data_IF_981876013023
#
_entry.id   IF_981876013023
#
_cell.length_a   1.000
_cell.length_b   1.000
_cell.length_c   1.000
_cell.angle_alpha   90.00
_cell.angle_beta   90.00
_cell.angle_gamma   90.00
#
_symmetry.space_group_name_H-M   'P 1'
#
loop_
_entity.id
_entity.type
_entity.pdbx_description
1 polymer ?
#
# COMPACT_ATOMS: atom_id res chain seq x y z
N UNK A 1 -16.86 3.77 15.60
CA UNK A 1 -15.23 3.37 15.37
C UNK A 1 -15.60 2.59 13.89
N UNK A 2 -16.18 1.99 13.85
CA UNK A 2 -16.35 1.75 11.96
C UNK A 2 -16.52 2.46 11.44
N UNK A 3 -17.48 3.35 11.54
CA UNK A 3 -17.88 4.68 10.46
C UNK A 3 -17.10 5.73 10.55
N UNK A 4 -16.33 5.93 11.66
CA UNK A 4 -15.28 6.86 11.28
C UNK A 4 -14.40 6.24 10.51
N UNK A 5 -13.95 5.46 10.72
CA UNK A 5 -12.99 4.51 9.89
C UNK A 5 -13.05 4.68 8.48
N UNK A 6 -14.34 4.45 7.98
CA UNK A 6 -14.87 4.30 7.08
C UNK A 6 -15.34 5.89 5.99
N UNK A 7 -15.21 7.11 6.64
CA UNK A 7 -15.14 7.97 6.52
C UNK A 7 -13.88 8.33 6.52
N UNK A 8 -12.99 8.15 7.11
CA UNK A 8 -11.65 8.68 7.12
C UNK A 8 -10.80 7.49 5.91
N UNK A 9 -10.68 6.76 5.58
CA UNK A 9 -10.62 6.18 4.54
C UNK A 9 -11.31 6.72 3.13
N UNK A 10 -12.53 7.48 3.46
CA UNK A 10 -12.92 8.25 1.75
C UNK A 10 -11.95 9.49 1.65
N UNK A 11 -11.67 10.07 2.73
CA UNK A 11 -10.91 11.39 2.80
C UNK A 11 -9.50 11.08 2.46
N UNK A 12 -9.21 10.05 3.05
CA UNK A 12 -7.25 9.12 2.26
C UNK A 12 -7.19 9.07 0.73
N UNK A 13 -8.77 8.74 0.48
CA UNK A 13 -8.59 8.39 -1.23
C UNK A 13 -8.71 9.53 -1.64
N UNK A 14 -9.66 10.81 -1.30
CA UNK A 14 -9.62 12.32 -1.92
C UNK A 14 -7.84 12.33 -1.75
N UNK A 15 -7.76 12.96 -0.67
CA UNK A 15 -6.16 13.34 -0.49
C UNK A 15 -5.10 12.66 -1.53
N UNK A 16 -5.11 11.18 -1.40
CA UNK A 16 -3.78 10.61 -2.35
C UNK A 16 -4.46 11.08 -3.88
N UNK A 17 -6.15 11.35 -4.50
CA UNK A 17 -6.25 11.89 -5.58
C UNK A 17 -5.03 13.75 -5.98
N UNK A 18 -5.32 14.00 -4.82
CA UNK A 18 -4.58 15.40 -5.02
C UNK A 18 -3.18 15.59 -4.69
N UNK A 19 -2.51 14.13 -4.62
CA UNK A 19 -1.01 14.27 -3.50
C UNK A 19 -0.52 14.20 -4.77
N UNK A 20 0.77 15.56 -5.05
CA UNK A 20 1.52 15.11 -6.17
C UNK A 20 2.48 13.38 -6.04
N UNK A 21 3.33 13.01 -7.58
CA UNK A 21 3.93 12.24 -7.26
C UNK A 21 5.23 12.17 -6.08
N UNK A 22 5.93 13.18 -6.11
CA UNK A 22 6.88 13.71 -5.71
C UNK A 22 8.19 12.98 -6.46
N UNK A 23 8.01 13.35 -7.70
CA UNK A 23 9.55 13.22 -8.98
C UNK A 23 10.85 14.01 -8.43
N UNK A 24 11.83 13.70 -8.49
CA UNK A 24 12.80 14.54 -8.82
C UNK A 24 13.16 15.91 -9.48
N UNK A 25 13.78 16.74 -9.08
CA UNK A 25 13.71 18.18 -10.12
C UNK A 25 14.87 17.48 -10.98
N UNK A 26 14.29 17.57 -12.06
CA UNK A 26 14.20 17.36 -13.54
C UNK A 26 14.68 16.07 -14.00
N UNK A 27 14.16 15.42 -13.54
CA UNK A 27 13.94 13.94 -13.69
C UNK A 27 13.04 13.24 -15.29
N UNK A 28 12.11 14.26 -16.04
CA UNK A 28 12.47 14.04 -17.17
C UNK A 28 13.44 14.34 -18.35
N UNK A 29 13.94 15.63 -18.02
CA UNK A 29 15.18 15.83 -18.29
C UNK A 29 15.83 15.18 -19.07
N UNK A 30 16.84 14.56 -17.72
CA UNK A 30 18.00 13.89 -17.93
C UNK A 30 17.72 12.17 -16.95
N UNK A 31 17.74 11.54 -18.30
CA UNK A 31 17.71 10.04 -18.38
C UNK A 31 18.73 9.56 -16.71
N UNK A 32 19.83 10.25 -16.38
CA UNK A 32 20.62 9.81 -15.37
C UNK A 32 19.65 10.21 -14.34
N UNK A 33 19.07 11.22 -13.80
CA UNK A 33 18.29 11.64 -12.82
C UNK A 33 17.13 10.77 -12.67
N UNK A 34 16.99 9.71 -12.09
CA UNK A 34 15.79 8.82 -11.88
C UNK A 34 14.77 9.72 -11.48
N UNK A 35 13.74 8.80 -11.06
CA UNK A 35 12.05 9.49 -10.49
C UNK A 35 12.60 9.43 -9.23
N UNK A 36 13.27 8.48 -8.15
CA UNK A 36 13.45 8.65 -6.97
C UNK A 36 13.52 10.19 -6.42
N UNK A 37 12.53 10.92 -5.57
CA UNK A 37 12.76 12.48 -4.73
C UNK A 37 13.72 12.16 -4.17
N UNK A 38 14.33 13.67 -4.23
CA UNK A 38 15.99 14.35 -4.02
C UNK A 38 15.67 15.66 -3.29
N UNK A 39 15.60 16.21 -2.14
CA UNK A 39 15.46 17.35 -1.77
C UNK A 39 16.66 18.08 -2.40
N UNK A 40 15.77 19.35 -3.52
CA UNK A 40 16.72 20.63 -4.03
C UNK A 40 17.81 21.31 -3.18
N UNK A 41 19.01 21.25 -3.44
CA UNK A 41 19.85 22.33 -2.33
C UNK A 41 20.00 23.31 -3.48
N UNK A 42 20.43 23.48 -4.73
CA UNK A 42 20.69 24.36 -5.47
C UNK A 42 19.92 25.48 -5.14
N UNK A 43 20.68 26.70 -4.84
CA UNK A 43 20.13 28.63 -4.31
C UNK A 43 19.52 28.73 -5.24
N UNK A 44 19.76 28.82 -6.40
CA UNK A 44 18.52 29.61 -8.06
C UNK A 44 17.29 28.09 -8.02
N UNK A 45 17.44 26.66 -7.52
CA UNK A 45 16.13 26.04 -7.73
C UNK A 45 14.98 26.63 -7.64
N UNK A 46 14.41 26.54 -8.79
CA UNK A 46 12.60 27.12 -9.24
C UNK A 46 11.91 26.91 -8.02
N UNK A 47 12.02 25.13 -7.95
CA UNK A 47 11.28 24.56 -7.17
C UNK A 47 11.72 24.51 -5.28
N UNK A 48 13.23 24.31 -5.52
CA UNK A 48 13.41 25.08 -3.66
C UNK A 48 13.04 26.66 -3.00
N UNK A 49 12.36 27.49 -4.01
CA UNK A 49 11.68 28.50 -3.93
C UNK A 49 10.50 28.41 -4.43
N UNK A 50 9.91 27.57 -4.53
CA UNK A 50 8.77 27.18 -4.38
C UNK A 50 7.97 28.04 -5.85
N UNK A 51 8.58 27.99 -6.71
CA UNK A 51 7.38 28.49 -7.96
C UNK A 51 7.03 27.88 -8.75
N UNK A 52 5.59 28.32 -8.92
CA UNK A 52 4.45 27.85 -9.24
C UNK A 52 4.86 26.78 -10.78
N UNK A 53 4.48 25.64 -10.97
CA UNK A 53 4.59 24.68 -12.13
C UNK A 53 6.07 23.76 -12.53
N UNK A 54 6.87 24.25 -11.14
CA UNK A 54 8.32 23.42 -11.03
C UNK A 54 7.60 22.09 -10.57
N UNK A 55 6.82 21.81 -9.83
CA UNK A 55 6.54 20.72 -8.61
C UNK A 55 6.31 21.27 -7.73
N UNK A 56 6.25 19.93 -6.75
CA UNK A 56 5.63 20.53 -5.11
C UNK A 56 6.72 19.62 -4.22
N UNK A 57 7.29 20.25 -3.14
CA UNK A 57 7.95 19.41 -1.99
C UNK A 57 7.76 18.61 -1.38
N UNK A 58 7.53 17.96 -0.77
CA UNK A 58 7.20 16.45 0.02
C UNK A 58 7.10 17.77 1.95
N UNK A 59 5.93 17.94 2.11
CA UNK A 59 5.66 18.81 3.18
C UNK A 59 4.96 17.35 4.15
N UNK A 60 4.84 18.05 5.85
CA UNK A 60 4.15 17.04 6.59
C UNK A 60 2.72 16.70 6.28
N UNK A 61 2.00 18.48 5.82
CA UNK A 61 0.73 18.55 5.77
C UNK A 61 0.19 17.55 4.49
N UNK A 62 1.10 16.62 3.37
CA UNK A 62 0.42 15.54 2.74
C UNK A 62 0.73 14.23 3.32
N UNK A 63 0.39 13.92 4.51
CA UNK A 63 0.47 12.92 5.47
C UNK A 63 -1.15 12.30 5.04
N UNK A 64 -1.25 11.05 5.42
CA UNK A 64 -3.05 11.01 5.52
C UNK A 64 -3.17 10.88 6.82
N UNK A 65 -4.35 10.82 7.63
CA UNK A 65 -4.88 10.65 8.39
C UNK A 65 -4.08 9.31 9.49
N UNK A 66 -4.00 9.54 10.66
CA UNK A 66 -2.96 8.65 11.52
C UNK A 66 -3.92 7.58 11.60
N UNK A 67 -5.04 7.16 11.48
CA UNK A 67 -5.81 6.21 11.93
C UNK A 67 -5.81 5.25 10.70
N UNK A 68 -5.82 6.11 9.61
CA UNK A 68 -6.39 5.02 8.46
C UNK A 68 -4.82 4.93 7.63
N UNK A 69 -3.45 5.83 8.01
CA UNK A 69 -2.35 5.50 7.35
C UNK A 69 -2.02 4.17 7.15
N UNK A 70 -1.56 3.94 6.03
CA UNK A 70 -0.79 2.18 5.89
C UNK A 70 -1.83 1.30 5.57
N UNK A 71 -3.40 1.63 6.12
CA UNK A 71 -4.14 0.54 5.75
C UNK A 71 -4.32 0.38 3.91
N UNK A 72 -4.56 -1.28 3.87
CA UNK A 72 -4.88 -1.48 2.21
C UNK A 72 -7.00 -0.26 1.92
N UNK A 73 -6.75 -0.43 1.22
CA UNK A 73 -8.09 0.34 0.45
C UNK A 73 -9.51 -0.33 0.68
N UNK A 74 -9.60 -1.94 1.26
CA UNK A 74 -10.41 -1.80 2.12
C UNK A 74 -10.73 -2.11 3.53
N UNK A 75 -9.39 -1.26 3.53
CA UNK A 75 -9.44 -0.84 5.70
C UNK A 75 -9.12 -2.34 6.46
N UNK A 76 -8.44 -2.94 5.58
CA UNK A 76 -7.64 -3.97 6.53
C UNK A 76 -6.10 -3.72 7.01
N UNK A 77 -5.26 -4.09 7.71
CA UNK A 77 -4.31 -3.97 7.82
C UNK A 77 -3.13 -4.91 7.50
N UNK A 78 -2.44 -4.56 6.29
CA UNK A 78 -2.04 -5.85 5.64
C UNK A 78 -0.57 -6.04 6.58
N UNK A 79 -0.57 -7.51 6.57
CA UNK A 79 0.27 -8.34 7.26
C UNK A 79 1.29 -9.25 5.76
N UNK A 80 2.52 -8.70 5.99
CA UNK A 80 3.63 -9.64 5.51
C UNK A 80 3.66 -10.98 5.89
N UNK A 81 3.54 -11.95 5.20
CA UNK A 81 3.56 -13.55 5.78
C UNK A 81 4.39 -14.41 4.89
N UNK A 82 5.58 -15.26 5.67
CA UNK A 82 6.39 -15.82 4.98
C UNK A 82 6.44 -17.56 5.38
N UNK A 83 5.82 -17.79 5.79
CA UNK A 83 5.38 -19.49 6.54
C UNK A 83 3.94 -19.61 7.07
N UNK A 84 3.63 -20.98 7.89
CA UNK A 84 2.36 -21.03 7.93
C UNK A 84 2.48 -20.14 9.45
N UNK A 85 3.15 -20.18 10.25
CA UNK A 85 3.35 -20.01 11.96
C UNK A 85 2.97 -18.62 11.70
N UNK A 86 3.12 -17.81 10.41
CA UNK A 86 2.94 -16.29 10.73
C UNK A 86 1.39 -15.75 10.68
N UNK A 87 0.88 -16.69 10.43
CA UNK A 87 -0.55 -16.86 10.40
C UNK A 87 -1.10 -17.20 11.50
N UNK A 88 -0.62 -17.70 12.79
CA UNK A 88 -1.40 -17.80 13.96
C UNK A 88 -1.20 -16.22 14.53
N UNK A 89 -2.32 -16.11 15.55
CA UNK A 89 -2.51 -14.79 16.55
C UNK A 89 -3.30 -13.50 15.30
N UNK A 90 -3.01 -13.83 13.69
CA UNK A 90 -3.97 -12.85 12.92
C UNK A 90 -5.75 -12.73 13.05
N UNK A 91 -6.24 -11.39 13.43
CA UNK A 91 -7.83 -11.23 13.37
C UNK A 91 -8.21 -10.73 11.98
N UNK A 92 -9.08 -12.06 11.23
CA UNK A 92 -9.59 -11.80 9.71
C UNK A 92 -10.54 -10.45 10.19
N UNK A 93 -10.91 -9.76 11.49
CA UNK A 93 -11.70 -8.58 10.60
C UNK A 93 -10.70 -7.08 11.14
N UNK A 94 -9.24 -7.36 11.17
CA UNK A 94 -8.36 -6.14 11.73
C UNK A 94 -7.32 -6.70 10.39
N UNK A 95 -6.68 -7.60 10.07
CA UNK A 95 -5.96 -8.03 9.12
C UNK A 95 -6.05 -9.02 7.40
N UNK A 96 -5.48 -8.01 6.71
CA UNK A 96 -4.82 -8.93 5.47
C UNK A 96 -4.09 -9.92 5.69
N UNK A 97 -3.41 -10.89 4.70
CA UNK A 97 -2.08 -11.49 4.71
C UNK A 97 -2.16 -11.43 3.15
N UNK A 98 -0.38 -10.57 2.76
CA UNK A 98 0.49 -10.53 1.71
C UNK A 98 1.25 -11.57 1.57
N UNK A 99 1.08 -12.03 1.39
CA UNK A 99 1.92 -13.70 0.74
C UNK A 99 3.71 -13.04 0.33
N UNK A 100 4.74 -13.29 1.20
CA UNK A 100 6.19 -12.68 0.19
C UNK A 100 6.13 -13.08 -0.88
N UNK A 101 6.57 -12.49 -1.91
CA UNK A 101 7.13 -13.19 -3.07
C UNK A 101 8.15 -14.10 -3.16
N UNK A 102 8.77 -13.87 -2.08
CA UNK A 102 9.87 -15.06 -2.04
C UNK A 102 9.77 -16.60 -1.48
N UNK A 103 8.20 -16.87 -1.52
CA UNK A 103 7.40 -17.85 -0.52
C UNK A 103 7.10 -18.69 -2.30
N UNK A 104 8.36 -19.81 -1.96
CA UNK A 104 7.82 -21.16 -3.39
C UNK A 104 6.16 -21.54 -3.56
N UNK A 105 5.81 -22.21 -4.44
CA UNK A 105 4.54 -22.51 -4.76
C UNK A 105 3.69 -23.15 -4.11
N UNK A 106 5.03 -24.37 -3.57
CA UNK A 106 4.29 -25.74 -2.26
C UNK A 106 4.10 -24.64 -1.18
N UNK A 107 4.81 -23.66 -0.48
CA UNK A 107 4.35 -23.25 0.57
C UNK A 107 3.03 -22.05 1.06
N UNK A 108 2.92 -21.84 -0.37
CA UNK A 108 1.93 -20.99 -0.96
C UNK A 108 0.60 -21.58 -0.98
N UNK A 109 1.04 -22.89 -1.35
CA UNK A 109 -0.91 -23.66 -1.22
C UNK A 109 -0.79 -24.56 -0.01
N UNK A 110 0.31 -24.41 1.11
CA UNK A 110 0.13 -25.12 2.14
C UNK A 110 -0.76 -23.45 2.91
N UNK A 111 0.10 -22.20 3.07
CA UNK A 111 -0.59 -21.20 3.82
C UNK A 111 -1.68 -20.30 3.02
N UNK A 112 -2.52 -20.70 2.32
CA UNK A 112 -3.26 -20.51 1.50
C UNK A 112 -4.22 -21.59 2.04
N UNK A 113 -4.30 -22.71 2.07
CA UNK A 113 -5.55 -23.01 3.00
C UNK A 113 -5.31 -23.49 4.44
N UNK A 114 -4.63 -22.79 5.22
CA UNK A 114 -4.41 -22.71 6.84
C UNK A 114 -5.31 -21.45 6.89
N UNK A 115 -5.01 -19.83 5.68
CA UNK A 115 -5.61 -18.70 5.81
C UNK A 115 -7.08 -18.88 5.31
N UNK A 116 -7.40 -20.31 4.30
CA UNK A 116 -8.87 -20.09 3.98
C UNK A 116 -9.48 -20.74 5.74
N UNK A 117 -9.17 -21.53 6.41
CA UNK A 117 -9.77 -22.23 7.97
C UNK A 117 -9.57 -20.96 8.58
N UNK A 118 -8.43 -20.39 8.92
CA UNK A 118 -8.51 -19.25 9.16
C UNK A 118 -9.66 -17.67 9.07
N UNK A 119 -10.16 -18.04 8.13
CA UNK A 119 -10.81 -16.80 7.43
C UNK A 119 -10.29 -16.24 7.32
N UNK A 120 -8.90 -16.07 6.78
CA UNK A 120 -8.13 -14.55 6.66
C UNK A 120 -8.10 -13.80 4.95
N UNK A 121 -8.62 -12.82 5.06
CA UNK A 121 -8.54 -12.50 3.21
C UNK A 121 -6.76 -12.53 2.97
N UNK A 122 -6.73 -13.42 1.94
CA UNK A 122 -5.06 -13.32 1.27
C UNK A 122 -5.46 -12.03 0.21
N UNK A 123 -4.34 -11.51 -0.06
CA UNK A 123 -4.46 -9.90 -1.17
C UNK A 123 -3.38 -10.10 -2.24
N UNK A 124 -3.15 -11.55 -2.04
CA UNK A 124 -2.14 -11.82 -3.75
C UNK A 124 -2.28 -13.44 -3.73
N UNK A 125 -3.40 -13.64 -3.93
CA UNK A 125 -3.81 -15.30 -4.44
C UNK A 125 -3.29 -15.94 -5.37
N UNK A 126 -2.73 -17.28 -5.23
CA UNK A 126 -2.64 -18.11 -6.52
C UNK A 126 -3.40 -17.80 -7.82
N UNK A 127 -3.10 -17.70 -8.73
CA UNK A 127 -3.97 -17.77 -9.68
C UNK A 127 -3.73 -19.05 -10.16
N UNK A 128 -4.23 -20.35 -9.42
CA UNK A 128 -4.69 -21.58 -9.97
C UNK A 128 -5.88 -21.56 -10.87
N UNK A 129 -5.82 -22.34 -11.70
CA UNK A 129 -7.26 -22.36 -13.24
C UNK A 129 -8.08 -23.11 -11.97
N UNK A 130 -9.29 -22.42 -12.56
CA UNK A 130 -10.22 -22.42 -11.76
C UNK A 130 -11.36 -23.95 -11.55
N UNK A 131 -11.23 -24.09 -10.08
CA UNK A 131 -11.84 -24.81 -9.45
C UNK A 131 -12.59 -24.48 -8.18
N UNK A 132 -14.14 -23.94 -8.44
CA UNK A 132 -15.05 -24.00 -7.32
C UNK A 132 -14.64 -23.66 -5.77
N UNK A 133 -14.57 -22.56 -5.44
CA UNK A 133 -15.31 -22.14 -3.91
C UNK A 133 -16.67 -21.55 -4.18
N UNK A 134 -17.95 -21.97 -3.48
CA UNK A 134 -19.34 -21.62 -3.75
C UNK A 134 -19.05 -20.05 -2.92
N UNK A 135 -19.42 -19.38 -3.80
CA UNK A 135 -19.73 -17.89 -3.14
C UNK A 135 -20.58 -18.10 -2.16
N UNK A 136 -20.68 -17.65 -0.57
CA UNK A 136 -21.44 -17.68 0.60
C UNK A 136 -22.02 -16.32 0.04
N UNK A 137 -23.42 -17.02 0.22
CA UNK A 137 -24.72 -15.29 0.08
C UNK A 137 -24.56 -14.32 0.88
#
# INVERSE_FOLDING_TARGET
MIEELKRLLKIRRIMKRKKPEFLRQNWFRFPRLGEKWRRPKGRHSKLRRHEKGKGFLPHPGYGSPALVRGLHPSGLKEVRVFNVNDLEGLDPKIHAVRIASQVGKKKRIEIMKKAQELGLRVLNPLKCGEENVPNGK
#
